data_IF_713822132228
#
_entry.id   IF_713822132228
#
_cell.length_a   1.000
_cell.length_b   1.000
_cell.length_c   1.000
_cell.angle_alpha   90.00
_cell.angle_beta   90.00
_cell.angle_gamma   90.00
#
_symmetry.space_group_name_H-M   'P 1'
#
loop_
_entity.id
_entity.type
_entity.pdbx_description
1 polymer ?
#
# COMPACT_ATOMS: atom_id res chain seq x y z
N UNK A 1 7.21 -2.43 16.99
CA UNK A 1 6.02 -2.93 15.90
C UNK A 1 6.46 -2.39 14.13
N UNK A 2 5.85 -3.13 13.03
CA UNK A 2 6.09 -2.36 11.82
C UNK A 2 5.04 -2.07 11.35
N UNK A 3 4.41 -0.72 10.78
CA UNK A 3 3.53 -0.64 10.08
C UNK A 3 3.02 -1.87 8.70
N UNK A 4 1.67 -1.58 9.37
CA UNK A 4 0.99 -2.81 8.42
C UNK A 4 0.11 -2.32 7.47
N UNK A 5 -0.52 -0.86 7.25
CA UNK A 5 -1.13 -0.19 6.06
C UNK A 5 -0.63 0.81 5.98
N UNK A 6 -0.45 1.41 4.66
CA UNK A 6 -0.58 2.87 4.82
C UNK A 6 -1.87 3.80 3.57
N UNK A 7 -2.61 4.37 5.00
CA UNK A 7 -3.82 4.77 4.82
C UNK A 7 -3.60 6.59 4.15
N UNK A 8 -4.60 6.69 3.07
CA UNK A 8 -4.55 8.23 2.50
C UNK A 8 -5.80 8.42 2.50
N UNK A 9 -5.72 9.46 3.23
CA UNK A 9 -7.53 9.99 3.56
C UNK A 9 -7.77 11.03 2.20
N UNK A 10 -8.92 11.50 2.41
CA UNK A 10 -9.59 12.46 1.85
C UNK A 10 -8.93 14.38 2.13
N UNK A 11 -8.88 15.00 1.56
CA UNK A 11 -8.89 16.29 1.63
C UNK A 11 -9.74 16.76 2.82
N UNK A 12 -8.67 17.73 4.09
CA UNK A 12 -9.75 18.14 4.87
C UNK A 12 -10.50 16.97 6.19
N UNK A 13 -10.54 15.84 5.52
CA UNK A 13 -10.91 14.54 6.92
C UNK A 13 -9.89 14.19 7.57
N UNK A 14 -8.90 14.70 7.63
CA UNK A 14 -7.77 14.08 9.19
C UNK A 14 -7.91 13.39 9.99
N UNK A 15 -8.35 14.69 10.76
CA UNK A 15 -8.94 14.21 12.34
C UNK A 15 -9.57 13.65 12.52
N UNK A 16 -10.88 13.46 12.32
CA UNK A 16 -11.90 12.35 11.91
C UNK A 16 -11.74 11.20 11.38
N UNK A 17 -11.05 11.07 10.44
CA UNK A 17 -10.51 9.97 10.00
C UNK A 17 -9.44 9.16 11.38
N UNK A 18 -9.12 9.79 11.78
CA UNK A 18 -7.86 8.96 12.89
C UNK A 18 -8.93 8.43 13.63
N UNK A 19 -10.01 8.78 14.35
CA UNK A 19 -10.81 8.37 15.30
C UNK A 19 -11.37 6.99 14.82
N UNK A 20 -11.74 7.16 13.11
CA UNK A 20 -13.28 6.22 12.99
C UNK A 20 -11.58 5.08 12.74
N UNK A 21 -10.79 5.09 12.13
CA UNK A 21 -9.61 3.62 11.64
C UNK A 21 -9.34 3.21 12.87
N UNK A 22 -9.13 4.59 14.06
CA UNK A 22 -8.72 3.99 15.37
C UNK A 22 -9.75 2.76 15.98
N UNK A 23 -10.90 3.59 15.60
CA UNK A 23 -12.48 2.48 16.35
C UNK A 23 -12.18 1.46 15.91
N UNK A 24 -11.57 1.12 14.41
CA UNK A 24 -11.70 -0.34 13.80
C UNK A 24 -10.49 -0.91 14.20
N UNK A 25 -9.69 -0.69 14.70
CA UNK A 25 -8.45 -1.34 14.94
C UNK A 25 -8.69 -1.59 16.66
N UNK A 26 -8.52 -1.03 18.22
CA UNK A 26 -8.65 -1.31 18.77
C UNK A 26 -9.47 -2.12 19.41
N UNK A 27 -10.52 -2.93 18.82
CA UNK A 27 -11.15 -3.79 19.17
C UNK A 27 -10.92 -4.96 18.94
N UNK A 28 -9.57 -5.17 18.42
CA UNK A 28 -8.62 -6.27 18.19
C UNK A 28 -7.32 -6.43 18.47
N UNK A 29 -6.80 -5.24 18.38
CA UNK A 29 -5.14 -4.42 19.04
C UNK A 29 -5.36 -3.07 19.51
N UNK A 30 -5.48 -3.55 21.24
CA UNK A 30 -5.26 -2.02 22.02
C UNK A 30 -4.44 -1.16 22.02
N UNK A 31 -2.84 -1.80 21.25
CA UNK A 31 -1.70 -1.23 21.80
C UNK A 31 -1.62 -0.74 19.90
N UNK A 32 -2.93 -0.67 19.31
CA UNK A 32 -2.57 0.15 17.82
C UNK A 32 -2.10 1.22 17.90
N UNK A 33 -1.23 2.18 17.04
CA UNK A 33 -1.15 3.47 16.62
C UNK A 33 -1.31 3.69 14.95
N UNK A 34 -2.18 4.90 15.14
CA UNK A 34 -1.88 5.45 13.42
C UNK A 34 -1.09 6.73 14.01
N UNK A 35 -0.09 6.91 12.65
CA UNK A 35 0.61 7.68 13.00
C UNK A 35 0.49 8.28 11.44
N UNK A 36 0.17 10.49 11.47
CA UNK A 36 0.47 10.96 10.31
C UNK A 36 2.07 11.18 9.66
N UNK A 37 2.56 10.78 8.39
CA UNK A 37 3.90 10.57 7.98
C UNK A 37 3.63 12.11 7.65
N UNK A 38 3.00 12.11 6.49
CA UNK A 38 2.97 13.54 5.45
C UNK A 38 1.31 13.74 5.52
N UNK A 39 0.71 14.87 5.53
CA UNK A 39 -0.77 15.65 5.19
C UNK A 39 -1.64 14.44 4.83
N UNK A 40 -2.33 13.79 5.41
CA UNK A 40 -3.71 13.04 4.56
C UNK A 40 -2.69 11.50 4.29
N UNK A 41 -1.57 11.18 4.85
CA UNK A 41 -0.93 9.76 4.71
C UNK A 41 -0.84 9.17 6.41
N UNK A 42 -1.15 8.11 6.37
CA UNK A 42 -1.15 7.74 7.71
C UNK A 42 -0.16 6.13 7.42
N UNK A 43 0.62 6.32 8.34
CA UNK A 43 1.12 4.68 8.77
C UNK A 43 0.04 3.88 10.46
N UNK A 44 -0.45 2.76 9.66
CA UNK A 44 -0.99 2.02 10.88
C UNK A 44 0.26 0.63 11.11
N UNK A 45 0.39 0.98 12.56
CA UNK A 45 0.88 -0.16 13.20
C UNK A 45 0.17 -0.57 14.04
N UNK A 46 0.25 -2.16 14.10
CA UNK A 46 -0.68 -3.01 14.64
C UNK A 46 0.07 -4.20 14.82
N UNK A 47 -0.39 -5.30 15.82
CA UNK A 47 0.33 -6.37 16.10
C UNK A 47 -0.37 -7.29 15.07
N UNK A 48 -1.97 -6.71 14.28
CA UNK A 48 -2.35 -7.55 13.69
C UNK A 48 -1.93 -8.20 11.96
N UNK A 49 -2.16 -9.25 11.09
CA UNK A 49 -1.64 -8.91 10.15
C UNK A 49 -1.81 -7.86 8.92
N UNK A 50 -1.11 -7.53 8.11
CA UNK A 50 -1.69 -6.32 6.97
C UNK A 50 -3.31 -7.04 6.80
N UNK A 51 -3.52 -7.81 6.14
CA UNK A 51 -4.71 -8.60 5.46
C UNK A 51 -5.69 -8.63 6.98
N UNK A 52 -5.45 -8.73 8.05
CA UNK A 52 -6.57 -8.69 9.14
C UNK A 52 -7.20 -7.31 9.53
N UNK A 53 -5.69 -6.30 9.23
CA UNK A 53 -6.35 -4.52 9.85
C UNK A 53 -6.74 -4.07 8.52
N UNK A 54 -6.44 -4.81 7.30
CA UNK A 54 -6.87 -4.15 6.22
C UNK A 54 -8.60 -4.40 6.27
N UNK A 55 -9.08 -5.91 6.13
CA UNK A 55 -9.93 -6.79 6.19
C UNK A 55 -11.23 -5.82 7.45
N UNK A 56 -10.55 -5.54 8.63
CA UNK A 56 -11.41 -4.77 9.63
C UNK A 56 -11.76 -3.51 9.14
N UNK A 57 -10.92 -2.59 8.71
CA UNK A 57 -11.12 -1.06 8.09
C UNK A 57 -12.26 -1.40 6.94
N UNK A 58 -12.05 -2.42 5.91
CA UNK A 58 -12.85 -1.61 4.71
C UNK A 58 -14.22 -2.95 4.75
N UNK A 59 -14.38 -3.31 6.02
CA UNK A 59 -15.85 -4.28 6.15
C UNK A 59 -16.87 -3.49 6.56
N UNK A 60 -16.09 -2.38 7.11
CA UNK A 60 -16.95 -1.14 7.62
C UNK A 60 -16.58 0.21 7.78
N UNK A 61 -16.15 0.87 6.19
CA UNK A 61 -15.13 1.73 5.91
C UNK A 61 -15.13 3.46 5.83
N UNK A 62 -14.04 3.89 7.09
CA UNK A 62 -14.47 5.04 7.17
C UNK A 62 -14.95 6.07 5.74
N UNK A 63 -15.39 6.92 5.59
CA UNK A 63 -16.04 7.79 4.77
C UNK A 63 -14.96 8.45 4.21
N UNK A 64 -13.88 9.14 4.81
CA UNK A 64 -12.97 9.91 4.43
C UNK A 64 -11.65 9.32 3.83
N UNK A 65 -11.76 7.88 4.29
CA UNK A 65 -10.51 7.45 3.45
C UNK A 65 -10.88 7.28 1.92
N UNK A 66 -9.56 7.43 1.27
CA UNK A 66 -9.30 7.70 -0.36
C UNK A 66 -8.68 6.28 -0.57
N UNK A 67 -7.67 5.86 -0.14
CA UNK A 67 -6.94 4.88 -0.05
C UNK A 67 -6.40 3.98 0.82
N UNK A 68 -6.55 2.53 0.66
CA UNK A 68 -5.89 1.99 1.71
C UNK A 68 -4.50 0.68 0.90
N UNK A 69 -3.33 1.10 1.59
CA UNK A 69 -2.27 0.08 0.85
C UNK A 69 -1.80 -1.16 1.94
N UNK A 70 -2.12 -2.65 1.24
CA UNK A 70 -1.34 -3.34 2.80
C UNK A 70 0.08 -2.78 2.03
N UNK A 71 0.73 -3.31 3.53
CA UNK A 71 2.41 -3.08 3.83
C UNK A 71 2.95 -4.70 3.16
N UNK A 72 3.36 -4.91 2.07
CA UNK A 72 3.89 -6.62 2.29
C UNK A 72 5.63 -6.73 2.89
N UNK A 73 5.74 -5.48 2.18
CA UNK A 73 7.39 -5.36 2.52
C UNK A 73 7.89 -4.04 3.00
N UNK A 74 9.06 -3.25 3.36
CA UNK A 74 9.54 -1.86 3.72
C UNK A 74 10.84 -2.58 3.77
N UNK A 75 11.26 -1.84 2.18
CA UNK A 75 12.51 -1.83 2.02
C UNK A 75 13.37 -0.08 2.28
N UNK A 76 14.83 -0.24 2.62
CA UNK A 76 15.60 1.10 2.66
C UNK A 76 16.58 1.41 1.40
N UNK A 77 16.78 0.53 0.55
CA UNK A 77 17.95 0.38 -0.45
C UNK A 77 16.98 -0.09 -1.51
N UNK A 78 16.86 0.84 -2.35
CA UNK A 78 16.56 0.70 -4.40
C UNK A 78 16.87 -0.61 -4.50
N UNK A 79 17.89 -1.25 -4.53
CA UNK A 79 18.56 -2.22 -5.02
C UNK A 79 17.85 -3.43 -4.76
N UNK A 80 16.83 -3.32 -3.56
CA UNK A 80 16.63 -4.38 -2.88
C UNK A 80 15.13 -4.45 -3.58
N UNK A 81 14.47 -3.52 -4.35
CA UNK A 81 13.21 -3.18 -4.18
C UNK A 81 12.79 -4.28 -5.70
N UNK A 82 13.77 -4.86 -7.22
CA UNK A 82 13.67 -5.19 -7.81
C UNK A 82 13.38 -6.82 -7.49
N UNK A 83 14.49 -7.00 -6.68
CA UNK A 83 14.08 -9.04 -6.09
C UNK A 83 13.11 -9.17 -5.22
N UNK A 84 12.96 -7.86 -4.63
CA UNK A 84 11.37 -8.00 -3.72
C UNK A 84 10.44 -8.43 -4.47
N UNK A 85 10.37 -7.33 -5.28
CA UNK A 85 9.29 -7.50 -6.26
C UNK A 85 9.00 -8.57 -6.88
N UNK A 86 9.87 -9.03 -7.34
CA UNK A 86 10.03 -10.45 -8.16
C UNK A 86 9.28 -11.36 -7.25
N UNK A 87 10.06 -11.79 -6.24
CA UNK A 87 9.73 -12.32 -4.99
C UNK A 87 7.98 -12.00 -4.68
N UNK A 88 7.31 -11.10 -4.81
CA UNK A 88 6.37 -11.13 -4.36
C UNK A 88 5.39 -11.12 -5.30
N UNK A 89 5.59 -10.96 -6.56
CA UNK A 89 4.78 -11.34 -7.71
C UNK A 89 5.07 -13.03 -8.57
N UNK A 90 5.69 -13.26 -7.94
CA UNK A 90 5.96 -15.09 -8.42
C UNK A 90 5.43 -15.84 -6.90
N UNK A 91 5.54 -15.43 -5.74
CA UNK A 91 4.52 -16.22 -4.73
C UNK A 91 3.41 -15.86 -4.62
N UNK A 92 2.98 -14.69 -5.40
CA UNK A 92 1.30 -14.75 -5.63
C UNK A 92 0.67 -15.25 -6.78
N UNK A 93 1.69 -16.23 -7.73
CA UNK A 93 1.55 -16.55 -8.59
C UNK A 93 0.99 -15.34 -9.92
N UNK A 94 0.96 -14.60 -10.19
CA UNK A 94 1.25 -13.41 -11.08
C UNK A 94 1.03 -13.52 -12.35
N UNK A 95 0.38 -13.65 -13.17
CA UNK A 95 0.67 -13.38 -14.39
C UNK A 95 0.41 -12.11 -15.58
N UNK A 96 -0.54 -11.24 -15.12
CA UNK A 96 -0.34 -9.64 -15.60
C UNK A 96 -0.60 -9.24 -14.37
N UNK A 97 0.50 -8.14 -14.94
CA UNK A 97 0.90 -7.11 -13.07
C UNK A 97 1.04 -5.58 -14.03
N UNK A 98 1.54 -4.25 -13.02
CA UNK A 98 1.22 -3.49 -13.70
C UNK A 98 2.28 -3.13 -12.15
N UNK A 99 2.79 -1.97 -12.32
CA UNK A 99 3.86 -0.89 -11.30
C UNK A 99 3.25 0.48 -10.89
N UNK A 100 2.98 0.76 -10.00
CA UNK A 100 2.21 2.19 -9.60
C UNK A 100 3.01 3.01 -8.27
N UNK A 101 4.21 3.31 -8.83
CA UNK A 101 5.21 4.47 -7.93
C UNK A 101 4.11 5.71 -7.55
N UNK A 102 4.35 5.66 -6.14
CA UNK A 102 4.14 6.87 -5.64
C UNK A 102 4.92 7.74 -4.65
N UNK A 103 5.49 8.69 -5.25
CA UNK A 103 6.56 9.35 -4.49
C UNK A 103 5.95 10.52 -3.27
N UNK A 104 5.85 9.96 -2.26
CA UNK A 104 5.45 10.97 -0.92
C UNK A 104 6.17 11.89 -0.22
N UNK A 105 6.66 12.88 -1.41
CA UNK A 105 7.83 13.79 -0.98
C UNK A 105 9.13 13.24 -0.46
N UNK A 106 9.95 12.41 -1.17
CA UNK A 106 10.44 12.14 -1.15
C UNK A 106 11.96 12.79 -2.37
N UNK A 107 12.67 13.62 -1.75
CA UNK A 107 14.14 14.19 -3.15
C UNK A 107 14.74 13.23 -3.80
N UNK A 108 14.75 13.27 -4.74
CA UNK A 108 15.61 12.69 -5.87
C UNK A 108 15.36 11.18 -6.15
N UNK A 109 13.92 10.86 -6.10
CA UNK A 109 13.77 9.35 -6.64
C UNK A 109 12.57 9.71 -7.49
N UNK A 110 12.90 9.21 -8.70
CA UNK A 110 12.26 9.15 -9.84
C UNK A 110 11.54 7.27 -9.92
N UNK A 111 10.12 7.85 -10.42
CA UNK A 111 9.25 6.72 -10.25
C UNK A 111 9.43 6.04 -11.51
N UNK A 112 9.41 6.60 -12.31
CA UNK A 112 9.39 6.02 -13.47
C UNK A 112 10.66 4.94 -13.71
N UNK A 113 12.14 5.43 -13.49
CA UNK A 113 12.72 4.65 -13.28
C UNK A 113 12.39 3.15 -12.40
N UNK A 114 11.98 3.49 -11.53
CA UNK A 114 11.88 2.52 -10.85
C UNK A 114 10.52 1.55 -11.30
N UNK A 115 9.82 2.06 -11.81
CA UNK A 115 8.74 1.02 -12.62
C UNK A 115 9.23 0.32 -13.63
N UNK A 116 9.77 0.98 -14.40
CA UNK A 116 10.85 0.43 -15.67
C UNK A 116 11.59 -0.64 -14.97
N UNK A 117 12.57 -0.60 -13.94
CA UNK A 117 13.55 -1.02 -13.61
C UNK A 117 12.65 -2.54 -13.05
N UNK A 118 11.34 -2.38 -12.49
CA UNK A 118 10.90 -3.19 -11.84
C UNK A 118 10.15 -4.39 -12.79
N UNK A 119 9.62 -3.77 -14.30
CA UNK A 119 9.11 -4.25 -15.44
C UNK A 119 10.19 -5.55 -15.83
N UNK A 120 11.85 -4.52 -16.36
CA UNK A 120 12.97 -5.29 -16.86
C UNK A 120 13.04 -6.60 -16.08
N UNK A 121 13.29 -6.46 -14.00
CA UNK A 121 13.22 -7.51 -13.68
C UNK A 121 12.98 -8.80 -13.67
N UNK A 122 11.55 -8.58 -13.26
CA UNK A 122 10.30 -9.77 -13.96
C UNK A 122 10.12 -9.86 -15.20
N UNK A 123 11.14 -9.55 -16.98
CA UNK A 123 10.72 -10.18 -17.98
C UNK A 123 11.11 -10.90 -18.09
N UNK A 124 10.05 -11.73 -19.17
CA UNK A 124 10.02 -12.87 -19.69
C UNK A 124 9.47 -13.49 -18.63
N UNK A 125 9.00 -13.57 -17.08
CA UNK A 125 8.59 -14.03 -16.15
C UNK A 125 7.30 -14.10 -15.88
N UNK A 126 6.64 -12.65 -15.75
CA UNK A 126 5.42 -12.07 -15.75
C UNK A 126 5.18 -10.89 -16.63
N UNK A 127 3.66 -11.23 -17.45
CA UNK A 127 3.40 -10.16 -18.56
C UNK A 127 3.00 -8.58 -17.63
N UNK A 128 3.64 -7.81 -18.59
CA UNK A 128 3.18 -6.28 -17.97
C UNK A 128 2.18 -5.59 -18.42
N UNK A 129 0.83 -5.65 -18.34
CA UNK A 129 -0.14 -5.12 -18.59
C UNK A 129 -0.66 -3.50 -17.75
N UNK A 130 -0.88 -2.55 -18.46
CA UNK A 130 -1.45 -1.19 -18.20
C UNK A 130 -3.09 -1.57 -17.39
N UNK A 131 -2.78 -1.80 -18.88
CA UNK A 131 -4.30 -1.98 -18.84
C UNK A 131 -5.54 -2.55 -18.58
N UNK A 132 -5.03 -4.04 -17.93
CA UNK A 132 -5.92 -5.08 -17.48
C UNK A 132 -4.67 -6.04 -16.85
N UNK A 133 -4.13 -5.61 -15.41
CA UNK A 133 -3.67 -6.13 -14.72
C UNK A 133 -4.17 -7.27 -13.78
N UNK A 134 -3.63 -7.94 -13.34
CA UNK A 134 -4.36 -9.24 -12.33
C UNK A 134 -4.15 -8.60 -10.97
N UNK A 135 -2.50 -7.73 -10.58
CA UNK A 135 -2.30 -7.52 -9.94
C UNK A 135 -1.57 -5.92 -10.23
N UNK A 136 -1.80 -5.05 -9.28
CA UNK A 136 -0.97 -3.62 -9.10
C UNK A 136 0.02 -4.12 -8.26
N UNK A 137 1.62 -3.76 -8.23
CA UNK A 137 2.21 -3.73 -7.56
C UNK A 137 2.71 -2.26 -7.14
N UNK A 138 2.29 -1.41 -6.00
CA UNK A 138 2.33 -0.12 -5.68
C UNK A 138 3.95 -0.38 -5.20
N UNK A 139 4.32 0.70 -4.84
CA UNK A 139 5.38 1.27 -4.45
C UNK A 139 5.60 2.96 -3.94
N UNK A 140 4.84 2.63 -2.64
CA UNK A 140 4.65 3.86 -2.16
C UNK A 140 5.84 4.73 -1.34
N UNK A 141 7.03 5.61 -1.70
CA UNK A 141 8.12 6.20 -0.98
C UNK A 141 7.66 7.46 -0.07
N UNK A 142 7.84 6.80 1.11
CA UNK A 142 7.79 8.01 2.24
C UNK A 142 9.28 7.85 3.01
N UNK A 143 9.41 9.03 3.28
CA UNK A 143 11.05 9.00 4.29
C UNK A 143 12.47 8.22 3.87
N UNK A 144 12.18 8.39 1.88
CA UNK A 144 12.97 7.68 1.64
C UNK A 144 13.39 6.12 1.48
N UNK A 145 11.97 5.41 2.83
CA UNK A 145 11.74 3.84 2.52
C UNK A 145 10.57 3.86 1.47
N UNK A 146 10.76 2.52 1.15
CA UNK A 146 10.21 1.83 0.22
C UNK A 146 9.06 1.11 0.59
N UNK A 147 7.92 1.12 -0.07
CA UNK A 147 6.87 0.33 1.01
C UNK A 147 6.33 -0.35 -0.29
N UNK A 148 6.18 -1.61 -0.55
CA UNK A 148 5.54 -2.52 -1.59
C UNK A 148 4.05 -3.33 -1.14
N UNK A 149 3.08 -2.68 -2.24
CA UNK A 149 2.09 -3.88 -1.58
C UNK A 149 1.31 -3.93 -2.95
N UNK A 150 1.46 -5.75 -2.75
CA UNK A 150 0.46 -6.32 -4.31
C UNK A 150 -0.93 -6.57 -4.11
N UNK A 151 -1.61 -5.81 -4.41
CA UNK A 151 -3.16 -5.40 -5.25
C UNK A 151 -3.61 -5.67 -5.81
N UNK A 152 -5.18 -6.81 -5.92
CA UNK A 152 -5.64 -6.72 -7.02
C UNK A 152 -6.14 -5.28 -7.13
N UNK A 153 -6.17 -5.07 -8.68
CA UNK A 153 -6.89 -4.10 -9.24
C UNK A 153 -7.99 -2.98 -8.65
N UNK A 154 -7.90 -2.07 -8.11
CA UNK A 154 -9.12 -1.96 -6.93
C UNK A 154 -9.32 -1.96 -5.64
N UNK A 155 -8.36 -2.84 -5.13
CA UNK A 155 -8.85 -3.51 -3.62
C UNK A 155 -8.46 -1.90 -3.06
N UNK A 156 -7.47 -1.69 -3.39
CA UNK A 156 -6.83 0.36 -3.19
C UNK A 156 -7.81 0.81 -2.86
N UNK A 157 -8.83 1.28 -3.45
CA UNK A 157 -9.82 2.10 -3.02
C UNK A 157 -10.83 1.70 -2.45
N UNK A 158 -11.50 2.80 -1.51
CA UNK A 158 -12.12 2.52 -0.22
C UNK A 158 -13.39 3.19 -1.11
N UNK A 159 -14.16 2.68 -1.69
CA UNK A 159 -15.51 2.67 -2.12
C UNK A 159 -16.40 2.40 -1.73
N UNK A 160 -17.82 3.30 -0.85
CA UNK A 160 -18.43 2.54 -0.50
C UNK A 160 -19.58 2.21 -1.41
N UNK A 161 -19.34 0.95 -1.93
CA UNK A 161 -20.47 -0.05 -2.64
C UNK A 161 -21.58 0.20 -2.04
N UNK A 162 -22.50 1.06 -2.02
CA UNK A 162 -24.23 0.88 -1.51
C UNK A 162 -24.34 -0.49 -2.10
N UNK A 163 -24.43 -1.49 -0.85
CA UNK A 163 -25.63 -3.05 -0.79
C UNK A 163 -26.51 -2.74 -1.19
#
# INVERSE_FOLDING_TARGET
MQPKLIITTKPGKSKKCRSEILNRILLKDENCKLEEVIPNVYLLYTGLSALQAYGLIISAPPSCIARIFIINQILSDINTIYNSAKQLLLSNNAKKFYVECINRNSKNIDCRSIEIGIGLSVKDLVNVNYKDPDYILFVNIINNEFYLSLMKKGEEKVSVRSL
#
